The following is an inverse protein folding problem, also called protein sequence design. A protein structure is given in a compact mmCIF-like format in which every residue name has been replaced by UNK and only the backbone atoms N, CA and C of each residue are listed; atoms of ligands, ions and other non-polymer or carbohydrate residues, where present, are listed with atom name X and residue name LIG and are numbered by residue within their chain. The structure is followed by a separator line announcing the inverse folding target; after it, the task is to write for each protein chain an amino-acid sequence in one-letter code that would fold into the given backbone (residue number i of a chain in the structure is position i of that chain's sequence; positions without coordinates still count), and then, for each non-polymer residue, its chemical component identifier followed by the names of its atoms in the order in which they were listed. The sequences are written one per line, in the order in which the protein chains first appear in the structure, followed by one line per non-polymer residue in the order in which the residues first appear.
data_IF_145990083525
#
_entry.id   IF_145990083525
#
_cell.length_a   1.000
_cell.length_b   1.000
_cell.length_c   1.000
_cell.angle_alpha   90.00
_cell.angle_beta   90.00
_cell.angle_gamma   90.00
#
_symmetry.space_group_name_H-M   'P 1'
#
loop_
_entity.id
_entity.type
_entity.pdbx_description
1 polymer ?
#
# COMPACT_ATOMS: atom_id res chain seq x y z
N UNK A 1 -11.17 16.34 6.06
CA UNK A 1 -10.18 15.85 5.67
C UNK A 1 -9.97 15.65 4.12
N UNK A 2 -8.50 15.58 3.63
CA UNK A 2 -8.15 15.36 2.00
C UNK A 2 -9.21 14.42 1.53
N UNK A 3 -9.82 14.27 0.57
CA UNK A 3 -10.47 13.21 -0.34
C UNK A 3 -9.40 13.18 -1.00
N UNK A 4 -9.26 11.87 -1.82
CA UNK A 4 -8.81 11.00 -2.64
C UNK A 4 -9.00 11.58 -3.81
N UNK A 5 -7.87 11.99 -5.42
CA UNK A 5 -7.92 12.31 -5.96
C UNK A 5 -8.06 11.24 -7.14
N UNK A 6 -8.23 11.11 -8.10
CA UNK A 6 -8.03 10.27 -9.30
C UNK A 6 -7.53 10.90 -10.48
N UNK A 7 -6.00 9.85 -10.58
CA UNK A 7 -4.96 10.07 -11.14
C UNK A 7 -4.95 9.59 -12.70
N UNK A 8 -6.22 8.71 -13.21
CA UNK A 8 -6.42 8.15 -14.04
C UNK A 8 -7.56 7.33 -13.90
N UNK A 9 -8.14 7.02 -15.39
CA UNK A 9 -9.57 6.36 -15.02
C UNK A 9 -9.62 5.69 -16.72
N UNK A 10 -10.12 4.33 -16.84
CA UNK A 10 -10.43 4.19 -17.99
C UNK A 10 -12.02 2.64 -17.39
N UNK A 11 -12.51 2.06 -18.50
CA UNK A 11 -13.05 1.09 -18.45
C UNK A 11 -12.55 -0.32 -17.26
N UNK A 12 -11.39 -0.22 -17.34
CA UNK A 12 -10.83 -1.79 -16.99
C UNK A 12 -10.33 -1.43 -15.25
N UNK A 13 -9.51 0.08 -15.24
CA UNK A 13 -8.88 0.72 -13.43
C UNK A 13 -9.00 1.68 -13.47
N UNK A 14 -9.06 2.06 -11.97
CA UNK A 14 -8.74 3.59 -11.62
C UNK A 14 -7.32 3.51 -10.97
N UNK A 15 -6.98 4.35 -10.75
CA UNK A 15 -5.62 5.02 -10.43
C UNK A 15 -6.05 6.41 -9.40
N UNK A 16 -5.79 5.87 -7.87
CA UNK A 16 -6.30 7.30 -7.05
C UNK A 16 -5.03 7.30 -6.51
N UNK A 17 -5.07 8.78 -5.95
CA UNK A 17 -3.61 9.28 -5.35
C UNK A 17 -4.78 9.60 -3.50
N UNK A 18 -3.92 7.99 -2.93
CA UNK A 18 -4.75 8.00 -1.29
C UNK A 18 -3.50 9.39 -0.57
N UNK A 19 -4.27 10.00 0.38
CA UNK A 19 -3.82 10.96 1.04
C UNK A 19 -3.29 10.15 2.48
N UNK A 20 -2.81 10.83 2.87
CA UNK A 20 -1.93 10.51 4.25
C UNK A 20 -2.84 10.69 5.71
N UNK A 21 -3.26 9.48 6.03
CA UNK A 21 -3.83 9.48 7.20
C UNK A 21 -5.46 8.50 6.92
N UNK A 22 -5.82 8.43 5.39
CA UNK A 22 -7.15 7.39 5.29
C UNK A 22 -6.23 6.34 4.85
N UNK A 23 -7.04 4.87 5.76
CA UNK A 23 -7.04 3.76 5.62
C UNK A 23 -7.36 3.28 4.28
N UNK A 24 -6.90 2.48 3.92
CA UNK A 24 -7.75 1.50 2.64
C UNK A 24 -8.71 0.78 2.84
N UNK A 25 -8.92 -0.26 3.78
CA UNK A 25 -10.02 -0.53 4.15
C UNK A 25 -9.77 -1.02 5.71
N UNK A 26 -10.95 -1.50 6.26
CA UNK A 26 -11.27 -1.42 7.38
C UNK A 26 -11.90 -1.08 8.42
N UNK A 27 -11.86 -0.01 9.86
CA UNK A 27 -12.34 1.03 9.96
C UNK A 27 -12.81 2.20 9.21
N UNK A 28 -13.92 2.89 9.49
CA UNK A 28 -14.48 4.43 8.69
C UNK A 28 -14.12 4.99 9.43
N UNK A 29 -13.28 6.58 8.65
CA UNK A 29 -13.64 6.55 7.20
C UNK A 29 -12.24 5.34 6.36
N UNK A 30 -12.18 5.14 5.53
CA UNK A 30 -11.43 4.73 4.72
C UNK A 30 -11.31 4.86 3.10
N UNK A 31 -10.77 4.46 2.20
CA UNK A 31 -10.58 4.61 1.02
C UNK A 31 -11.76 3.55 0.15
N UNK A 32 -11.75 2.42 0.64
CA UNK A 32 -12.81 0.82 -0.04
C UNK A 32 -14.24 2.01 0.33
N UNK A 33 -14.56 2.64 1.42
CA UNK A 33 -16.34 3.26 1.62
C UNK A 33 -15.99 4.55 0.12
N UNK A 34 -15.10 5.29 0.12
CA UNK A 34 -15.19 6.20 -0.95
C UNK A 34 -15.21 5.87 -2.24
N UNK A 35 -14.45 4.63 -2.54
CA UNK A 35 -14.64 3.74 -3.69
C UNK A 35 -15.69 3.63 -4.15
N UNK A 36 -16.54 2.64 -2.94
CA UNK A 36 -17.64 2.34 -3.66
C UNK A 36 -19.11 3.09 -3.34
N UNK A 37 -18.43 4.30 -3.17
CA UNK A 37 -19.43 5.46 -2.54
C UNK A 37 -19.86 6.13 -4.31
N UNK A 38 -18.04 6.24 -4.97
CA UNK A 38 -18.06 7.42 -6.30
C UNK A 38 -17.90 6.02 -7.29
N UNK A 39 -17.89 5.14 -7.67
CA UNK A 39 -17.81 4.08 -8.17
C UNK A 39 -18.77 3.15 -7.99
N UNK A 40 -19.94 2.56 -7.60
CA UNK A 40 -20.55 1.79 -7.05
C UNK A 40 -20.23 0.13 -7.87
N UNK A 41 -20.18 0.24 -9.03
CA UNK A 41 -19.52 -0.92 -10.03
C UNK A 41 -18.74 -1.89 -9.17
N UNK A 42 -17.44 -1.06 -8.70
CA UNK A 42 -16.88 -1.96 -8.03
C UNK A 42 -16.70 -2.59 -6.79
N UNK A 43 -18.21 -2.62 -5.99
CA UNK A 43 -18.48 -3.29 -5.09
C UNK A 43 -18.42 -4.64 -4.62
N UNK A 44 -18.52 -5.04 -6.54
CA UNK A 44 -18.60 -6.86 -6.45
C UNK A 44 -17.55 -7.06 -7.02
N UNK A 45 -16.56 -6.52 -7.18
CA UNK A 45 -15.11 -6.77 -7.74
C UNK A 45 -14.44 -7.13 -6.55
N UNK A 46 -13.27 -8.19 -6.67
CA UNK A 46 -12.82 -8.90 -5.64
C UNK A 46 -13.05 -10.71 -5.68
N UNK A 47 -12.11 -10.96 -4.56
CA UNK A 47 -12.00 -12.34 -3.99
C UNK A 47 -13.59 -12.64 -3.55
N UNK A 48 -14.28 -14.08 -3.32
CA UNK A 48 -15.30 -13.67 -3.26
C UNK A 48 -15.68 -13.64 -1.61
N UNK A 49 -16.49 -13.30 -1.18
CA UNK A 49 -17.12 -12.77 0.27
C UNK A 49 -16.48 -13.30 1.27
N UNK A 50 -15.39 -12.73 1.89
CA UNK A 50 -14.58 -14.09 3.48
C UNK A 50 -15.31 -13.31 4.19
N UNK A 51 -16.91 -13.92 4.56
CA UNK A 51 -17.45 -13.36 5.74
C UNK A 51 -19.20 -13.07 5.27
N UNK A 52 -19.33 -13.22 6.81
CA UNK A 52 -21.00 -13.15 7.19
C UNK A 52 -22.06 -12.34 6.66
N UNK A 53 -21.80 -11.36 6.01
CA UNK A 53 -22.92 -10.88 4.90
C UNK A 53 -22.73 -10.27 3.51
N UNK A 54 -22.08 -11.06 2.43
CA UNK A 54 -21.63 -11.00 1.14
C UNK A 54 -21.34 -9.67 0.69
N UNK A 55 -20.84 -9.07 1.42
CA UNK A 55 -20.14 -7.70 1.16
C UNK A 55 -18.33 -7.72 0.72
N UNK A 56 -18.29 -7.31 -0.25
CA UNK A 56 -16.52 -7.31 -0.48
C UNK A 56 -15.71 -6.38 0.54
N UNK A 57 -15.16 -6.74 1.32
CA UNK A 57 -14.43 -6.13 2.49
C UNK A 57 -13.43 -5.35 1.55
N UNK A 58 -13.06 -5.21 0.12
CA UNK A 58 -11.75 -4.54 -0.26
C UNK A 58 -12.41 -4.60 -2.04
N UNK A 59 -13.48 -3.81 -2.56
CA UNK A 59 -13.91 -3.69 -3.61
C UNK A 59 -13.08 -3.09 -4.42
N UNK A 60 -12.18 -3.97 -5.97
CA UNK A 60 -11.15 -3.86 -6.84
C UNK A 60 -10.18 -3.57 -6.69
N UNK A 61 -9.84 -3.81 -4.73
CA UNK A 61 -8.42 -3.13 -4.36
C UNK A 61 -7.68 -4.67 -3.92
N UNK A 62 -6.65 -4.60 -5.28
CA UNK A 62 -5.51 -5.38 -5.25
C UNK A 62 -4.12 -5.35 -4.02
N UNK A 63 -3.53 -4.30 -3.77
CA UNK A 63 -2.84 -4.19 -2.74
C UNK A 63 -3.18 -2.81 -2.02
N UNK A 64 -2.46 -2.77 -1.45
CA UNK A 64 -2.27 -1.51 0.18
C UNK A 64 -1.22 -0.27 -0.04
N UNK A 65 -1.43 0.74 0.21
CA UNK A 65 -0.95 1.33 1.40
C UNK A 65 -0.94 1.32 3.16
N UNK A 66 -0.02 1.87 3.73
CA UNK A 66 -0.43 2.40 4.51
C UNK A 66 -0.69 3.82 5.39
N UNK A 67 -1.81 3.44 6.30
CA UNK A 67 -2.68 4.96 6.92
C UNK A 67 -2.03 6.33 6.39
N UNK A 68 -0.48 6.34 6.88
CA UNK A 68 0.27 8.02 6.64
C UNK A 68 1.01 7.85 5.38
N UNK A 69 0.89 6.61 4.39
CA UNK A 69 1.74 6.55 3.20
C UNK A 69 0.61 7.34 2.37
N UNK A 70 1.17 8.30 1.78
CA UNK A 70 0.12 9.40 0.48
C UNK A 70 0.76 8.35 -0.31
N UNK A 71 -0.31 8.70 -2.32
CA UNK A 71 0.58 8.33 -3.06
C UNK A 71 -0.83 7.23 -4.07
N UNK A 72 -0.11 6.88 -5.13
CA UNK A 72 -0.85 5.70 -6.11
C UNK A 72 -1.27 4.38 -5.62
N UNK A 73 -2.65 4.24 -5.66
CA UNK A 73 -3.17 3.50 -6.01
C UNK A 73 -3.99 2.79 -6.73
N UNK A 74 -3.84 1.73 -7.47
CA UNK A 74 -4.47 1.16 -8.32
C UNK A 74 -6.15 0.19 -8.06
N UNK A 75 -6.95 0.14 -8.68
CA UNK A 75 -8.32 -0.14 -8.18
C UNK A 75 -9.08 -0.71 -9.42
N UNK A 76 -8.42 -2.09 -9.81
CA UNK A 76 -9.77 -2.82 -10.85
C UNK A 76 -11.46 -2.29 -10.78
N UNK A 77 -11.43 -1.80 -12.05
CA UNK A 77 -13.39 -1.99 -11.93
C UNK A 77 -13.98 -2.86 -12.43
N UNK A 78 -13.51 -3.95 -12.83
CA UNK A 78 -14.22 -5.38 -13.41
C UNK A 78 -13.37 -6.64 -12.32
N UNK A 79 -13.97 -7.61 -12.71
CA UNK A 79 -13.23 -9.10 -12.48
C UNK A 79 -12.27 -9.64 -13.03
N UNK A 80 -12.26 -9.38 -14.46
CA UNK A 80 -11.48 -9.91 -15.26
C UNK A 80 -9.62 -9.06 -14.99
N UNK A 81 -10.21 -7.77 -14.78
CA UNK A 81 -8.65 -6.88 -14.25
C UNK A 81 -8.66 -7.23 -13.11
N UNK A 82 -8.96 -7.53 -11.74
CA UNK A 82 -8.62 -7.92 -10.75
C UNK A 82 -7.53 -9.02 -10.73
N UNK A 83 -8.85 -9.92 -11.19
CA UNK A 83 -7.62 -11.12 -11.35
C UNK A 83 -6.07 -11.18 -11.73
N UNK A 84 -5.79 -10.36 -13.26
CA UNK A 84 -4.95 -10.10 -14.15
C UNK A 84 -3.91 -8.94 -12.83
N UNK A 85 -4.38 -7.91 -12.52
CA UNK A 85 -3.82 -6.92 -11.44
C UNK A 85 -2.94 -8.16 -9.99
N UNK A 86 -3.75 -8.83 -9.45
CA UNK A 86 -3.71 -9.33 -8.34
C UNK A 86 -2.53 -10.44 -8.53
N UNK A 87 -2.51 -11.45 -9.91
CA UNK A 87 -1.36 -11.80 -10.32
C UNK A 87 -0.57 -11.02 -10.31
N UNK A 88 -0.18 -9.96 -11.11
CA UNK A 88 0.89 -9.27 -11.22
C UNK A 88 1.66 -8.96 -10.33
N UNK A 89 0.74 -8.52 -9.06
CA UNK A 89 1.75 -7.94 -7.54
C UNK A 89 1.93 -9.65 -7.43
N UNK A 90 1.51 -10.62 -7.60
CA UNK A 90 1.63 -12.04 -6.40
C UNK A 90 3.20 -12.29 -7.20
N UNK A 91 3.38 -12.27 -8.79
CA UNK A 91 4.23 -12.42 -9.57
C UNK A 91 5.37 -11.42 -9.70
N UNK A 92 5.04 -10.15 -8.70
CA UNK A 92 5.95 -9.21 -8.71
C UNK A 92 6.32 -8.34 -9.97
N UNK A 93 5.57 -8.76 -10.88
CA UNK A 93 5.70 -7.66 -12.03
C UNK A 93 5.24 -6.82 -12.27
N UNK A 94 5.03 -5.72 -11.22
CA UNK A 94 4.47 -4.30 -11.32
C UNK A 94 5.92 -3.42 -10.48
N UNK A 95 6.25 -2.86 -10.83
CA UNK A 95 7.47 -1.93 -10.32
C UNK A 95 7.10 -0.62 -9.56
N UNK A 96 7.22 -0.30 -8.26
CA UNK A 96 6.81 0.41 -7.61
C UNK A 96 8.00 1.45 -6.92
N UNK A 97 7.88 2.57 -6.85
CA UNK A 97 8.64 3.74 -6.62
C UNK A 97 8.13 4.30 -5.34
N UNK A 98 8.95 4.63 -4.67
CA UNK A 98 8.33 5.17 -3.23
C UNK A 98 9.62 6.63 -2.93
N UNK A 99 8.79 7.85 -2.64
CA UNK A 99 9.79 8.56 -2.49
C UNK A 99 9.60 9.10 -0.58
N UNK A 100 10.86 8.97 -0.18
CA UNK A 100 11.15 9.14 1.18
C UNK A 100 11.99 10.19 1.52
N UNK A 101 11.51 10.98 2.19
CA UNK A 101 12.40 11.42 3.71
C UNK A 101 12.72 10.54 4.71
N UNK A 102 14.09 10.17 5.13
CA UNK A 102 14.78 9.62 6.02
C UNK A 102 15.53 10.37 7.17
N UNK A 103 15.91 10.21 8.27
CA UNK A 103 16.65 10.60 9.28
C UNK A 103 18.07 10.26 8.81
N UNK A 104 18.88 11.03 9.32
CA UNK A 104 20.15 10.47 9.21
C UNK A 104 20.71 11.08 7.69
N UNK A 105 22.27 10.44 7.35
CA UNK A 105 22.80 10.11 6.04
C UNK A 105 22.88 8.56 6.09
N UNK A 106 22.09 8.33 4.86
CA UNK A 106 22.17 7.04 4.53
C UNK A 106 23.35 7.36 3.61
N UNK A 107 24.16 6.47 3.84
CA UNK A 107 25.30 5.80 2.96
C UNK A 107 25.58 4.09 3.02
N UNK A 108 25.70 3.52 1.84
CA UNK A 108 26.05 3.85 0.55
C UNK A 108 24.63 4.82 0.13
N UNK A 109 25.25 5.58 -1.16
CA UNK A 109 24.08 6.50 -1.92
C UNK A 109 22.80 5.49 -3.08
N UNK A 110 23.23 4.28 -2.85
CA UNK A 110 22.61 3.49 -3.17
C UNK A 110 22.58 1.99 -2.94
N UNK A 111 21.86 1.30 -3.46
CA UNK A 111 21.97 -0.66 -2.52
C UNK A 111 20.90 -0.88 -2.44
N UNK A 112 20.68 -2.09 -1.92
CA UNK A 112 19.79 -3.66 -1.82
C UNK A 112 19.81 -3.19 -0.34
N UNK A 113 18.19 -3.40 0.24
CA UNK A 113 18.16 -3.96 1.86
C UNK A 113 17.28 -5.45 1.40
N UNK A 114 17.65 -6.26 1.94
CA UNK A 114 17.20 -7.53 2.24
C UNK A 114 17.24 -7.98 3.59
N UNK A 115 16.25 -8.18 4.24
CA UNK A 115 15.59 -8.21 5.74
C UNK A 115 14.70 -9.27 5.61
N UNK A 116 13.84 -10.20 5.93
CA UNK A 116 12.86 -11.02 6.27
C UNK A 116 12.14 -10.29 7.02
N UNK A 117 10.65 -10.32 6.21
CA UNK A 117 9.53 -10.00 7.20
C UNK A 117 8.66 -10.78 7.88
N UNK A 118 8.51 -10.70 8.84
CA UNK A 118 7.43 -11.79 10.02
C UNK A 118 6.34 -11.21 10.58
N UNK A 119 5.48 -11.80 10.55
CA UNK A 119 4.47 -11.52 11.54
C UNK A 119 4.67 -11.62 13.50
N UNK A 120 4.81 -10.69 13.90
CA UNK A 120 5.01 -10.84 15.13
C UNK A 120 3.83 -11.73 16.20
N UNK A 121 3.96 -12.90 17.03
CA UNK A 121 3.10 -13.88 17.29
C UNK A 121 2.25 -12.82 18.37
N UNK A 122 0.34 -13.10 18.36
CA UNK A 122 -0.33 -12.56 18.48
C UNK A 122 -0.59 -10.87 18.29
N UNK A 123 -0.01 -10.41 17.14
CA UNK A 123 -0.34 -8.82 16.81
C UNK A 123 -0.28 -9.12 15.19
N UNK A 124 -0.73 -7.92 14.72
CA UNK A 124 -1.26 -7.75 13.21
C UNK A 124 0.07 -7.01 12.84
N UNK A 125 1.29 -6.49 13.57
CA UNK A 125 2.77 -5.59 12.86
C UNK A 125 3.37 -6.64 12.59
N UNK A 126 4.11 -6.18 11.52
CA UNK A 126 5.53 -6.72 10.81
C UNK A 126 6.63 -6.44 11.35
N UNK A 127 7.71 -7.14 12.11
CA UNK A 127 9.03 -7.17 12.10
C UNK A 127 9.86 -7.72 11.18
N UNK A 128 11.56 -7.64 11.39
CA UNK A 128 12.79 -7.78 10.82
C UNK A 128 13.27 -8.82 11.81
N UNK A 129 13.02 -9.02 13.41
CA UNK A 129 13.08 -10.06 14.36
C UNK A 129 12.60 -11.22 13.99
N UNK A 130 12.81 -12.20 13.34
CA UNK A 130 12.10 -13.00 12.38
C UNK A 130 12.30 -14.15 13.76
N UNK A 131 13.14 -14.78 14.80
CA UNK A 131 13.15 -15.58 15.50
C UNK A 131 11.92 -16.09 16.05
N UNK A 132 11.15 -15.90 16.01
CA UNK A 132 9.76 -16.34 16.69
C UNK A 132 8.44 -15.77 16.35
N UNK A 133 8.80 -15.16 14.61
CA UNK A 133 7.60 -14.53 13.96
C UNK A 133 7.17 -15.90 12.99
N UNK A 134 5.82 -15.28 12.66
CA UNK A 134 4.83 -16.20 11.91
C UNK A 134 4.85 -16.13 10.43
N UNK A 135 4.47 -16.60 9.31
CA UNK A 135 4.25 -15.98 7.85
C UNK A 135 5.64 -15.56 7.60
N UNK A 136 7.03 -15.69 7.72
CA UNK A 136 8.14 -15.05 7.64
C UNK A 136 8.09 -15.24 5.67
N UNK A 137 8.69 -14.02 5.33
CA UNK A 137 8.78 -13.79 4.30
C UNK A 137 9.40 -13.18 3.84
N UNK A 138 10.40 -13.08 2.65
CA UNK A 138 11.26 -12.17 1.93
C UNK A 138 11.08 -10.86 1.58
N UNK A 139 11.89 -9.91 1.81
CA UNK A 139 11.89 -8.70 1.47
C UNK A 139 13.11 -8.00 1.11
N UNK A 140 12.66 -7.32 -0.32
CA UNK A 140 13.98 -7.01 -1.15
C UNK A 140 13.52 -5.54 -1.76
N UNK A 141 14.43 -4.30 -0.96
CA UNK A 141 13.99 -2.57 -1.00
C UNK A 141 15.05 -2.51 -1.56
N UNK A 142 15.46 -1.96 -3.50
CA UNK A 142 15.92 -1.25 -3.31
C UNK A 142 16.19 0.48 -3.56
N UNK A 143 17.15 1.27 -2.84
CA UNK A 143 17.22 2.44 -2.59
C UNK A 143 18.01 3.05 -3.57
N UNK A 144 17.65 4.41 -3.69
CA UNK A 144 18.78 5.67 -4.24
C UNK A 144 18.73 6.88 -3.78
N UNK A 145 19.43 7.26 -2.69
CA UNK A 145 19.80 8.58 -2.08
C UNK A 145 19.35 9.77 -3.59
N UNK A 146 18.42 10.63 -3.61
CA UNK A 146 18.27 11.14 -4.51
C UNK A 146 19.18 13.21 -4.15
N UNK A 147 19.08 13.62 -3.08
CA UNK A 147 19.58 14.60 -2.06
C UNK A 147 19.66 14.20 -0.85
N UNK A 148 21.05 14.42 -0.45
CA UNK A 148 21.32 14.68 1.26
C UNK A 148 20.37 17.06 1.90
N UNK A 149 19.85 16.84 2.83
CA UNK A 149 19.53 17.98 3.36
C UNK A 149 20.55 18.22 4.48
N UNK A 150 20.83 19.23 4.71
CA UNK A 150 22.21 19.74 5.85
C UNK A 150 21.24 20.07 6.90
N UNK A 151 21.77 19.02 8.24
CA UNK A 151 21.36 19.60 9.34
C UNK A 151 22.09 20.21 9.65
N UNK A 152 21.28 21.62 9.48
CA UNK A 152 21.14 22.66 10.27
C UNK A 152 20.56 22.21 11.94
N UNK A 153 21.68 22.52 12.58
CA UNK A 153 21.14 22.10 14.24
C UNK A 153 20.18 22.38 14.53
N UNK A 154 19.23 21.64 14.90
CA UNK A 154 17.87 22.20 15.84
C UNK A 154 18.09 22.61 16.74
N UNK A 155 18.01 24.14 16.67
CA UNK A 155 18.22 24.87 18.10
C UNK A 155 17.82 24.23 19.46
N UNK A 156 18.44 24.04 20.28
CA UNK A 156 17.00 23.03 21.13
C UNK A 156 16.32 24.11 21.76
N UNK A 157 15.26 23.91 21.53
CA UNK A 157 13.88 24.23 22.36
C UNK A 157 14.19 24.86 23.84
#
# INVERSE_FOLDING_TARGET
MTQPEILYQDESLLAVNKPAGLLVHGDSPNLAEWLVKKFPEVKNVGDLPAGRQGTQERPGIVHRLDKDTSGVLIVARNQKTFEYLKNLFQTHQIKKTYLAMVWGKVTPKSGLIEKPLGLKSGTTKRTVHVQNAKMVKEAKTLYRVKTYFDDRPHAPN
#
